data_IF_146599006278
#
_entry.id   IF_146599006278
#
_cell.length_a   1.000
_cell.length_b   1.000
_cell.length_c   1.000
_cell.angle_alpha   90.00
_cell.angle_beta   90.00
_cell.angle_gamma   90.00
#
_symmetry.space_group_name_H-M   'P 1'
#
loop_
_entity.id
_entity.type
_entity.pdbx_description
1 polymer ?
#
# COMPACT_ATOMS: atom_id res chain seq x y z
N UNK A 1 3.03 2.99 -32.02
CA UNK A 1 3.32 2.11 -30.92
C UNK A 1 3.47 2.71 -29.55
N UNK A 2 2.29 3.50 -29.39
CA UNK A 2 2.17 4.63 -27.94
C UNK A 2 0.71 4.12 -27.75
N UNK A 3 0.04 3.41 -28.28
CA UNK A 3 -1.54 3.45 -27.83
C UNK A 3 -2.22 2.93 -26.70
N UNK A 4 -2.00 1.46 -26.48
CA UNK A 4 -2.35 1.26 -25.08
C UNK A 4 -1.80 1.34 -24.03
N UNK A 5 -0.40 1.59 -23.62
CA UNK A 5 0.21 2.41 -22.52
C UNK A 5 -0.34 3.88 -22.30
N UNK A 6 -0.96 4.76 -23.53
CA UNK A 6 -1.51 5.92 -23.28
C UNK A 6 -3.45 5.69 -22.88
N UNK A 7 -3.97 4.84 -23.58
CA UNK A 7 -5.18 3.94 -23.35
C UNK A 7 -5.16 3.87 -21.40
N UNK A 8 -4.24 3.14 -20.94
CA UNK A 8 -4.24 2.77 -19.75
C UNK A 8 -3.91 4.09 -18.36
N UNK A 9 -2.52 4.71 -19.42
CA UNK A 9 -2.55 5.95 -18.19
C UNK A 9 -3.99 6.98 -18.11
N UNK A 10 -5.07 6.99 -19.35
CA UNK A 10 -6.12 7.36 -19.22
C UNK A 10 -6.83 7.21 -18.65
N UNK A 11 -7.41 5.92 -18.34
CA UNK A 11 -7.74 4.90 -17.58
C UNK A 11 -7.62 5.52 -16.22
N UNK A 12 -6.16 5.58 -15.65
CA UNK A 12 -5.81 6.20 -14.27
C UNK A 12 -5.72 7.22 -14.08
N UNK A 13 -5.63 8.04 -14.99
CA UNK A 13 -6.66 9.31 -15.22
C UNK A 13 -8.36 9.52 -14.47
N UNK A 14 -9.28 8.84 -15.53
CA UNK A 14 -10.29 9.26 -15.81
C UNK A 14 -10.79 8.39 -13.91
N UNK A 15 -9.83 7.54 -13.17
CA UNK A 15 -10.11 7.01 -11.55
C UNK A 15 -9.69 8.44 -10.80
N UNK A 16 -9.41 9.25 -11.25
CA UNK A 16 -9.58 10.77 -10.61
C UNK A 16 -7.61 10.18 -9.95
N UNK A 17 -7.06 9.46 -10.46
CA UNK A 17 -5.33 9.57 -10.14
C UNK A 17 -4.20 10.20 -10.58
N UNK A 18 -2.88 10.74 -10.69
CA UNK A 18 -2.63 11.46 -11.30
C UNK A 18 -1.72 10.40 -11.86
N UNK A 19 -1.74 9.84 -13.37
CA UNK A 19 -0.82 8.84 -14.09
C UNK A 19 0.25 9.40 -13.71
N UNK A 20 1.43 7.84 -13.76
CA UNK A 20 2.79 7.84 -13.98
C UNK A 20 3.39 8.93 -15.32
N UNK A 21 5.01 9.22 -15.81
CA UNK A 21 4.81 9.80 -17.14
C UNK A 21 5.17 8.58 -17.99
N UNK A 22 6.15 7.99 -17.19
CA UNK A 22 6.16 6.54 -18.50
C UNK A 22 5.33 5.05 -17.25
N UNK A 23 4.50 4.29 -18.23
CA UNK A 23 4.52 3.01 -17.75
C UNK A 23 5.31 1.88 -18.02
N UNK A 24 5.97 1.08 -17.32
CA UNK A 24 6.59 0.01 -17.22
C UNK A 24 5.87 -1.21 -17.28
N UNK A 25 5.82 -2.28 -18.70
CA UNK A 25 4.86 -3.20 -19.20
C UNK A 25 5.88 -4.44 -19.04
N UNK A 26 5.80 -4.65 -18.16
CA UNK A 26 7.05 -6.02 -17.55
C UNK A 26 6.00 -6.90 -16.64
N UNK A 27 4.97 -6.53 -16.26
CA UNK A 27 3.64 -7.64 -15.75
C UNK A 27 4.29 -7.21 -14.18
N UNK A 28 5.16 -6.51 -13.68
CA UNK A 28 5.33 -6.45 -12.51
C UNK A 28 4.15 -5.08 -11.90
N UNK A 29 4.04 -5.16 -10.08
CA UNK A 29 3.80 -3.88 -9.61
C UNK A 29 4.43 -3.13 -9.58
N UNK A 30 4.25 -1.74 -10.32
CA UNK A 30 5.35 -0.49 -9.93
C UNK A 30 4.16 0.39 -9.32
N UNK A 31 5.14 1.42 -8.28
CA UNK A 31 4.87 2.68 -7.38
C UNK A 31 4.60 4.12 -8.26
N UNK A 32 3.46 4.39 -7.99
CA UNK A 32 3.42 5.97 -8.58
C UNK A 32 3.02 6.72 -7.63
N UNK A 33 3.12 8.01 -7.80
CA UNK A 33 2.39 8.87 -7.11
C UNK A 33 1.37 9.29 -7.49
N UNK A 34 -0.05 9.25 -6.38
CA UNK A 34 -1.76 9.68 -7.14
C UNK A 34 -1.60 11.33 -7.06
N UNK A 35 -1.11 11.54 -6.47
CA UNK A 35 -1.00 12.99 -6.39
C UNK A 35 0.01 14.09 -6.82
N UNK A 36 0.61 13.50 -7.89
CA UNK A 36 1.73 13.78 -8.68
C UNK A 36 3.05 14.86 -7.59
N UNK A 37 2.70 14.43 -6.34
CA UNK A 37 3.98 14.76 -5.40
C UNK A 37 5.40 13.31 -5.27
N UNK A 38 6.37 13.52 -5.53
CA UNK A 38 7.22 12.08 -5.91
C UNK A 38 7.22 11.46 -4.34
N UNK A 39 7.24 11.96 -3.24
CA UNK A 39 7.55 11.35 -2.03
C UNK A 39 6.15 10.62 -1.51
N UNK A 40 4.96 11.09 -2.34
CA UNK A 40 3.57 10.60 -2.08
C UNK A 40 3.11 9.10 -2.76
N UNK A 41 4.61 7.98 -2.98
CA UNK A 41 4.36 7.29 -3.84
C UNK A 41 3.35 6.09 -3.75
N UNK A 42 1.57 6.23 -2.96
CA UNK A 42 0.69 5.58 -2.86
C UNK A 42 0.18 4.66 -3.83
N UNK A 43 0.17 5.03 -4.99
CA UNK A 43 -0.22 4.55 -6.32
C UNK A 43 0.29 3.23 -6.58
N UNK A 44 -0.51 2.04 -7.30
CA UNK A 44 0.45 1.46 -8.32
C UNK A 44 -0.63 1.28 -9.71
N UNK A 45 0.51 0.76 -10.19
CA UNK A 45 0.11 -0.39 -11.69
C UNK A 45 0.56 -2.04 -11.40
N UNK A 46 0.04 -2.28 -12.52
CA UNK A 46 0.80 -3.22 -13.54
C UNK A 46 0.06 -3.95 -14.83
N UNK A 47 0.37 -3.70 -16.04
CA UNK A 47 0.48 -3.82 -17.11
C UNK A 47 0.90 -5.46 -17.98
N UNK A 48 -0.13 -5.78 -18.51
CA UNK A 48 0.50 -6.88 -19.49
C UNK A 48 0.02 -6.55 -20.82
N UNK A 49 0.64 -6.02 -21.72
CA UNK A 49 0.11 -5.66 -23.41
C UNK A 49 0.40 -6.95 -24.16
N UNK A 50 0.34 -8.41 -23.83
CA UNK A 50 0.50 -9.49 -24.60
C UNK A 50 -0.78 -10.16 -24.94
N UNK A 51 -1.23 -10.08 -26.31
CA UNK A 51 -2.26 -10.37 -26.86
C UNK A 51 -3.49 -9.00 -26.36
N UNK A 52 -4.82 -9.55 -25.72
CA UNK A 52 -5.99 -8.39 -25.20
C UNK A 52 -4.89 -7.61 -23.59
N UNK A 53 -4.28 -6.73 -24.09
CA UNK A 53 -3.73 -5.78 -23.08
C UNK A 53 -4.75 -5.37 -21.81
N UNK A 54 -3.95 -5.94 -20.52
CA UNK A 54 -5.18 -6.38 -19.55
C UNK A 54 -3.89 -5.58 -18.48
N UNK A 55 -4.70 -4.63 -17.12
CA UNK A 55 -3.76 -4.38 -16.20
C UNK A 55 -4.39 -3.71 -15.33
N UNK A 56 -4.12 -3.25 -14.04
CA UNK A 56 -4.83 -3.42 -12.56
C UNK A 56 -4.13 -1.97 -12.35
N UNK A 57 -4.24 -1.04 -11.66
CA UNK A 57 -4.15 -0.12 -11.23
C UNK A 57 -4.84 0.12 -9.53
N UNK A 58 -4.40 1.41 -8.60
CA UNK A 58 -5.19 1.77 -7.30
C UNK A 58 -4.16 2.67 -6.83
N UNK A 59 -4.87 2.78 -5.50
CA UNK A 59 -4.04 3.53 -4.29
C UNK A 59 -4.01 2.86 -2.71
N UNK A 60 -2.87 2.26 -2.84
CA UNK A 60 -3.29 1.41 -0.86
C UNK A 60 -3.69 2.10 -0.07
N UNK A 61 -3.46 3.45 -0.15
CA UNK A 61 -3.73 4.32 1.03
C UNK A 61 -5.32 4.08 1.19
N UNK A 62 -5.93 4.74 0.56
CA UNK A 62 -7.37 4.33 0.12
C UNK A 62 -8.19 2.70 0.02
N UNK A 63 -7.26 1.87 -0.23
CA UNK A 63 -7.65 0.56 -0.27
C UNK A 63 -8.25 0.90 -1.85
N UNK A 64 -8.15 1.69 -2.71
CA UNK A 64 -8.86 1.93 -4.24
C UNK A 64 -8.20 0.50 -5.11
N UNK A 65 -8.65 -0.37 -5.80
CA UNK A 65 -8.21 -0.91 -6.90
C UNK A 65 -9.43 -0.88 -8.21
N UNK A 66 -8.85 -0.94 -9.22
CA UNK A 66 -9.55 -1.36 -10.79
C UNK A 66 -8.72 -1.73 -11.24
N UNK A 67 -9.13 -2.91 -12.17
CA UNK A 67 -8.77 -3.80 -13.49
C UNK A 67 -9.45 -2.70 -14.83
N UNK A 68 -8.43 -3.14 -15.42
CA UNK A 68 -8.65 -2.65 -16.67
C UNK A 68 -7.89 -3.61 -18.00
N UNK A 69 -9.26 -3.26 -19.16
CA UNK A 69 -8.59 -3.91 -20.06
C UNK A 69 -8.82 -3.10 -21.27
N UNK A 70 -7.89 -3.31 -22.51
CA UNK A 70 -7.73 -2.73 -23.64
C UNK A 70 -8.99 -2.85 -24.73
N UNK A 71 -9.73 -3.82 -24.36
CA UNK A 71 -10.79 -4.25 -25.61
C UNK A 71 -11.97 -4.53 -24.75
N UNK A 72 -12.74 -3.77 -25.14
CA UNK A 72 -14.58 -4.26 -24.11
C UNK A 72 -14.92 -5.39 -24.41
N UNK A 73 -15.65 -5.82 -23.05
CA UNK A 73 -15.95 -6.98 -22.71
C UNK A 73 -17.05 -7.23 -24.12
N UNK A 74 -18.27 -6.40 -24.14
CA UNK A 74 -18.93 -6.88 -25.21
C UNK A 74 -18.35 -7.13 -26.42
N UNK A 75 -17.46 -6.98 -26.69
CA UNK A 75 -16.72 -7.12 -28.56
C UNK A 75 -15.55 -7.92 -28.50
N UNK A 76 -15.49 -9.20 -26.77
CA UNK A 76 -14.85 -10.50 -26.61
C UNK A 76 -15.29 -11.48 -27.22
N UNK A 77 -14.67 -11.91 -27.92
CA UNK A 77 -15.09 -13.68 -27.83
C UNK A 77 -14.97 -14.78 -26.57
N UNK A 78 -15.86 -15.65 -26.53
CA UNK A 78 -15.73 -16.56 -25.48
C UNK A 78 -14.42 -16.93 -24.90
N UNK A 79 -13.31 -17.54 -25.55
CA UNK A 79 -12.00 -17.68 -25.57
C UNK A 79 -10.97 -16.27 -25.44
N UNK A 80 -11.16 -15.34 -25.34
CA UNK A 80 -10.50 -13.87 -24.95
C UNK A 80 -11.15 -13.39 -23.79
N UNK A 81 -12.99 -14.20 -23.24
CA UNK A 81 -13.20 -13.26 -21.95
C UNK A 81 -12.67 -14.31 -20.81
N UNK A 82 -12.59 -16.20 -21.32
CA UNK A 82 -11.90 -16.41 -20.61
C UNK A 82 -10.06 -16.49 -20.10
N UNK A 83 -9.64 -16.12 -21.31
CA UNK A 83 -7.89 -15.43 -21.01
C UNK A 83 -8.10 -14.14 -20.33
N UNK A 84 -8.98 -13.38 -20.31
CA UNK A 84 -9.36 -12.21 -19.60
C UNK A 84 -9.33 -12.01 -17.93
N UNK A 85 -10.42 -13.37 -17.54
CA UNK A 85 -10.61 -13.79 -16.51
C UNK A 85 -9.29 -14.58 -16.03
N UNK A 86 -9.01 -15.17 -16.62
CA UNK A 86 -7.47 -15.84 -15.94
C UNK A 86 -6.31 -14.98 -15.66
N UNK A 87 -6.09 -13.62 -16.32
CA UNK A 87 -5.07 -12.38 -16.11
C UNK A 87 -5.57 -11.79 -15.13
N UNK A 88 -7.00 -11.29 -14.90
CA UNK A 88 -7.24 -10.82 -14.06
C UNK A 88 -7.25 -11.99 -12.56
N UNK A 89 -7.65 -13.07 -12.40
CA UNK A 89 -7.35 -13.59 -11.55
C UNK A 89 -5.73 -13.84 -10.84
N UNK A 90 -4.62 -14.24 -12.44
CA UNK A 90 -3.49 -13.74 -11.52
C UNK A 90 -2.43 -12.71 -11.41
N UNK A 91 -3.32 -11.38 -11.56
CA UNK A 91 -3.01 -9.83 -11.45
C UNK A 91 -3.17 -9.64 -10.19
N UNK A 92 -4.84 -10.16 -9.78
CA UNK A 92 -5.15 -10.46 -7.98
C UNK A 92 -4.26 -11.05 -6.93
N UNK A 93 -3.79 -12.06 -7.43
CA UNK A 93 -3.20 -13.25 -6.95
C UNK A 93 -1.94 -12.25 -6.57
N UNK A 94 -1.16 -11.78 -7.33
CA UNK A 94 0.24 -11.18 -6.97
C UNK A 94 0.42 -10.28 -6.83
N UNK A 95 -0.89 -9.20 -6.58
CA UNK A 95 -1.07 -8.42 -5.65
C UNK A 95 -1.64 -8.94 -3.96
N UNK A 96 -1.83 -9.71 -3.88
CA UNK A 96 -2.09 -10.39 -2.04
C UNK A 96 -0.58 -11.19 -1.90
N UNK A 97 -0.23 -11.83 -2.96
CA UNK A 97 1.27 -12.08 -2.57
C UNK A 97 2.13 -10.20 -1.82
N UNK A 98 2.03 -10.08 -3.17
CA UNK A 98 2.91 -8.64 -2.48
C UNK A 98 2.49 -7.82 -1.38
N UNK A 99 1.34 -7.52 -1.21
CA UNK A 99 0.59 -7.42 0.07
C UNK A 99 0.90 -8.09 1.27
N UNK A 100 0.82 -9.57 1.51
CA UNK A 100 1.29 -9.99 2.31
C UNK A 100 2.60 -10.04 2.95
N UNK A 101 3.57 -9.85 1.79
CA UNK A 101 5.27 -9.76 1.93
C UNK A 101 5.36 -8.33 2.45
N UNK A 102 4.46 -7.26 2.21
CA UNK A 102 4.93 -6.24 2.67
C UNK A 102 4.48 -6.09 4.40
N UNK A 103 3.28 -6.51 4.27
CA UNK A 103 2.98 -6.88 5.38
C UNK A 103 4.06 -7.43 6.65
N UNK A 104 4.45 -8.61 6.25
CA UNK A 104 5.22 -9.35 6.76
C UNK A 104 6.31 -8.79 7.15
N UNK A 105 7.57 -8.06 6.00
CA UNK A 105 8.52 -7.46 6.46
C UNK A 105 7.97 -6.51 7.38
N UNK A 106 7.06 -5.67 7.21
CA UNK A 106 6.86 -4.19 8.43
C UNK A 106 6.64 -4.74 9.75
N UNK A 107 5.81 -6.31 9.88
CA UNK A 107 5.34 -6.90 10.61
C UNK A 107 7.06 -7.00 11.79
N UNK A 108 8.01 -7.66 10.95
CA UNK A 108 9.37 -8.07 11.54
C UNK A 108 10.02 -7.04 11.92
N UNK A 109 10.37 -5.45 11.20
CA UNK A 109 11.16 -4.71 11.50
C UNK A 109 10.24 -3.62 12.84
N UNK A 110 8.82 -3.81 12.93
CA UNK A 110 7.95 -3.50 14.21
C UNK A 110 8.14 -3.93 15.00
N UNK A 111 8.72 -5.78 15.14
CA UNK A 111 8.79 -6.15 16.59
C UNK A 111 10.25 -6.17 16.56
N UNK A 112 11.45 -6.32 15.85
CA UNK A 112 12.37 -5.59 15.94
C UNK A 112 12.99 -3.77 16.56
N UNK A 113 12.37 -3.09 16.35
CA UNK A 113 12.15 -2.01 16.88
C UNK A 113 11.36 -1.46 18.35
N UNK A 114 10.29 -2.51 18.03
CA UNK A 114 9.47 -2.55 19.46
C UNK A 114 10.53 -3.57 20.77
N UNK A 115 11.27 -4.38 20.09
CA UNK A 115 11.63 -4.88 21.36
C UNK A 115 12.92 -4.14 21.55
N UNK A 116 13.65 -3.33 20.97
CA UNK A 116 14.81 -2.70 20.82
C UNK A 116 14.64 -1.53 21.63
N UNK A 117 13.31 -0.97 21.81
CA UNK A 117 12.82 -0.06 22.12
C UNK A 117 12.90 0.11 23.91
N UNK A 118 12.87 1.16 24.32
CA UNK A 118 13.51 1.62 26.36
C UNK A 118 11.83 1.88 26.53
N UNK A 119 11.58 0.77 27.92
CA UNK A 119 10.31 1.43 28.82
C UNK A 119 9.97 2.97 28.29
N UNK A 120 9.11 3.61 28.49
CA UNK A 120 8.72 4.90 28.85
C UNK A 120 8.04 5.05 30.28
N UNK A 121 9.35 5.94 31.06
CA UNK A 121 8.65 6.30 32.37
C UNK A 121 8.21 7.68 32.15
N UNK A 122 8.65 8.61 31.03
CA UNK A 122 8.08 10.01 31.10
C UNK A 122 8.38 10.31 29.79
N UNK A 123 7.32 11.47 29.44
CA UNK A 123 7.23 12.03 27.57
C UNK A 123 6.20 13.40 27.72
N UNK A 124 6.65 14.36 26.83
CA UNK A 124 5.48 15.20 27.17
C UNK A 124 4.10 15.56 26.48
N UNK A 125 4.32 14.53 25.69
CA UNK A 125 2.89 13.76 25.23
C UNK A 125 2.09 13.52 26.37
N UNK A 126 2.41 12.55 27.07
CA UNK A 126 1.32 11.74 28.28
C UNK A 126 1.47 12.91 29.32
N UNK A 127 2.08 13.47 29.44
CA UNK A 127 2.32 14.31 30.45
C UNK A 127 1.14 15.62 30.31
N UNK A 128 0.92 16.43 29.42
CA UNK A 128 -0.38 17.18 28.39
C UNK A 128 -1.26 16.56 28.28
N UNK A 129 -1.39 15.23 27.92
CA UNK A 129 -2.40 14.58 28.02
C UNK A 129 -3.12 13.89 29.49
N UNK A 130 -2.67 14.18 30.92
CA UNK A 130 -2.67 13.85 31.96
C UNK A 130 -2.69 11.88 31.96
N UNK A 131 -2.03 11.44 31.34
CA UNK A 131 -2.47 9.71 30.76
C UNK A 131 -0.90 9.37 31.49
N UNK A 132 -0.53 8.09 32.10
CA UNK A 132 0.42 7.01 31.74
C UNK A 132 0.60 6.74 30.68
N UNK A 133 1.66 6.12 30.81
CA UNK A 133 2.94 5.29 29.47
C UNK A 133 2.13 4.23 29.01
N UNK A 134 1.34 3.37 30.24
CA UNK A 134 0.21 2.00 30.22
C UNK A 134 1.39 1.14 28.71
N UNK A 135 2.36 0.80 29.25
CA UNK A 135 3.09 0.16 28.30
C UNK A 135 4.01 0.28 27.22
N UNK A 136 3.52 1.70 26.61
CA UNK A 136 4.74 2.39 25.72
C UNK A 136 5.94 1.95 25.80
N UNK A 137 6.73 2.68 24.73
CA UNK A 137 8.10 2.68 24.82
C UNK A 137 8.52 3.92 24.12
N UNK A 138 9.72 4.27 24.26
CA UNK A 138 10.62 5.30 23.86
C UNK A 138 11.69 4.53 22.70
N UNK A 139 11.98 5.66 21.52
CA UNK A 139 12.49 5.39 20.51
C UNK A 139 12.91 6.60 19.86
N UNK A 140 14.06 7.30 20.52
CA UNK A 140 14.57 8.75 20.66
C UNK A 140 13.33 9.39 21.28
N UNK A 141 13.24 10.69 20.64
CA UNK A 141 12.05 11.31 21.62
C UNK A 141 10.74 11.02 20.98
N UNK A 142 10.51 10.10 20.70
CA UNK A 142 9.07 9.53 20.13
C UNK A 142 8.85 8.59 21.22
N UNK A 143 7.21 8.43 21.45
CA UNK A 143 6.59 7.36 22.07
C UNK A 143 6.33 6.70 20.96
N UNK A 144 7.03 5.44 20.94
CA UNK A 144 6.34 4.34 20.41
C UNK A 144 5.55 3.24 20.98
N UNK A 145 4.47 3.08 20.01
CA UNK A 145 2.98 2.29 20.48
C UNK A 145 2.69 1.25 19.68
N UNK A 146 2.41 -0.45 20.45
CA UNK A 146 2.20 -1.68 19.05
C UNK A 146 1.12 -1.93 18.81
N UNK A 147 1.11 -1.91 17.32
CA UNK A 147 0.11 -2.15 17.01
C UNK A 147 -0.59 -4.03 16.96
N UNK A 148 -1.22 -4.40 17.85
CA UNK A 148 -1.06 -6.32 17.67
C UNK A 148 -2.21 -6.51 17.74
N UNK A 149 -2.32 -7.84 17.32
CA UNK A 149 -3.62 -8.60 17.13
C UNK A 149 -3.93 -9.38 17.94
N UNK A 150 -5.38 -10.03 18.39
CA UNK A 150 -5.83 -10.42 19.63
C UNK A 150 -5.16 -11.44 20.25
N UNK A 151 -3.93 -12.00 19.75
CA UNK A 151 -2.97 -13.07 20.17
C UNK A 151 -1.63 -12.19 20.62
N UNK A 152 -1.70 -11.08 20.64
CA UNK A 152 -0.58 -9.65 20.96
C UNK A 152 0.69 -10.08 20.01
N UNK A 153 0.71 -10.34 18.98
CA UNK A 153 1.56 -10.10 17.65
C UNK A 153 1.52 -9.05 17.69
N UNK A 154 2.52 -8.31 17.20
CA UNK A 154 2.71 -6.77 16.93
C UNK A 154 2.71 -7.25 15.38
N UNK A 155 2.11 -6.20 14.53
CA UNK A 155 1.65 -5.92 13.22
C UNK A 155 2.37 -4.62 12.59
N UNK A 156 2.62 -3.78 13.59
CA UNK A 156 2.65 -2.15 13.11
C UNK A 156 2.95 -1.29 14.41
N UNK A 157 3.58 -0.04 14.29
CA UNK A 157 3.95 0.60 15.08
C UNK A 157 2.99 2.16 14.91
N UNK A 158 2.60 2.85 15.98
CA UNK A 158 2.57 4.11 15.65
C UNK A 158 3.49 4.84 16.79
N UNK A 159 4.30 5.68 16.00
CA UNK A 159 4.65 7.14 16.93
C UNK A 159 4.20 8.19 17.32
N UNK A 160 4.50 8.67 18.26
CA UNK A 160 4.16 9.85 18.75
C UNK A 160 4.94 11.26 19.54
N UNK A 161 5.20 11.70 18.30
CA UNK A 161 6.54 12.98 18.90
C UNK A 161 5.78 13.95 20.15
N UNK A 162 6.70 14.71 20.52
CA UNK A 162 6.14 15.67 21.67
C UNK A 162 5.11 16.36 21.67
N UNK A 163 5.27 16.83 20.26
CA UNK A 163 4.51 17.88 19.65
C UNK A 163 2.76 17.07 19.58
N UNK A 164 2.61 15.96 19.67
CA UNK A 164 1.43 15.34 19.74
C UNK A 164 1.16 14.59 18.22
N UNK A 165 1.94 14.58 17.48
CA UNK A 165 1.99 14.62 16.03
C UNK A 165 2.15 12.82 15.71
N UNK A 166 0.72 12.34 15.75
CA UNK A 166 1.10 10.66 15.16
C UNK A 166 1.08 10.12 14.07
N UNK A 167 2.05 9.01 14.12
CA UNK A 167 2.13 8.81 12.73
C UNK A 167 2.32 7.01 12.37
N UNK A 168 1.88 6.41 11.95
CA UNK A 168 1.91 4.79 11.72
C UNK A 168 3.25 4.67 11.13
N UNK A 169 3.82 2.99 10.94
CA UNK A 169 4.59 2.56 9.74
C UNK A 169 4.02 1.98 8.47
N UNK A 170 4.92 2.68 7.73
CA UNK A 170 4.02 2.56 6.51
C UNK A 170 4.52 0.59 6.06
N UNK A 171 3.32 0.30 5.41
CA UNK A 171 3.46 -0.91 4.94
C UNK A 171 2.78 -2.06 6.29
N UNK A 172 2.79 -1.64 7.73
CA UNK A 172 2.18 -2.07 8.65
C UNK A 172 1.11 -2.40 8.43
N UNK A 173 0.25 -3.18 9.42
CA UNK A 173 -1.39 -3.81 9.51
C UNK A 173 -1.71 -2.69 10.72
N UNK A 174 -2.33 -1.74 10.18
CA UNK A 174 -3.30 -0.39 11.30
C UNK A 174 -4.72 -0.67 11.25
N UNK A 175 -5.09 -2.05 10.51
CA UNK A 175 -6.82 -2.50 10.87
C UNK A 175 -6.87 -3.71 11.08
N UNK A 176 -7.41 -4.02 12.16
CA UNK A 176 -7.53 -5.53 12.74
C UNK A 176 -9.00 -5.99 12.27
#
# INVERSE_FOLDING_TARGET
MNDLTDQFRLAIAAAGLTPPTEIIDDGAIHRFSTSGKPTHKNGWYMLHSDGIAAGAFGDWREGFAQNWCSKADTSMTEAERFAHRERVNTMQRQREDDLAQRQHLAAADALKRWTAAKPCTQHDYLTSKGIRPHGAKIEGDKLLIPMRDTAGTVHSLQTIAPDGTKMFMSGGRVKG
#
